data_IF_355353344823
#
_entry.id   IF_355353344823
#
_cell.length_a   1.000
_cell.length_b   1.000
_cell.length_c   1.000
_cell.angle_alpha   90.00
_cell.angle_beta   90.00
_cell.angle_gamma   90.00
#
_symmetry.space_group_name_H-M   'P 1'
#
loop_
_entity.id
_entity.type
_entity.pdbx_description
1 polymer ?
#
# COMPACT_ATOMS: atom_id res chain seq x y z
N UNK A 1 -4.87 4.18 13.07
CA UNK A 1 -3.80 3.50 12.40
C UNK A 1 -3.48 2.80 13.66
N UNK A 2 -3.17 1.17 13.63
CA UNK A 2 -3.07 -0.05 14.65
C UNK A 2 -2.00 0.69 15.42
N UNK A 3 -1.67 0.75 16.67
CA UNK A 3 -0.45 0.67 17.54
C UNK A 3 0.26 -0.62 17.43
N UNK A 4 1.56 -0.02 18.05
CA UNK A 4 2.09 -1.60 17.98
C UNK A 4 1.64 -2.79 19.01
N UNK A 5 0.94 -2.14 20.25
CA UNK A 5 0.26 -2.98 20.94
C UNK A 5 -1.21 -3.66 20.38
N UNK A 6 -1.31 -2.99 19.17
CA UNK A 6 -2.82 -3.43 18.63
C UNK A 6 -2.30 -4.47 17.42
N UNK A 7 -0.99 -5.05 17.99
CA UNK A 7 -0.63 -6.16 16.88
C UNK A 7 -0.04 -7.65 17.45
N UNK A 8 -0.86 -8.29 17.00
CA UNK A 8 -0.62 -9.99 17.27
C UNK A 8 0.64 -10.24 17.21
N UNK A 9 1.14 -10.80 17.92
CA UNK A 9 2.61 -12.18 18.33
C UNK A 9 2.61 -12.33 16.50
N UNK A 10 3.62 -11.92 16.05
CA UNK A 10 4.45 -12.79 15.12
C UNK A 10 5.06 -13.95 15.21
N UNK A 11 4.53 -14.91 14.36
CA UNK A 11 4.65 -16.28 14.00
C UNK A 11 6.46 -16.88 13.99
N UNK A 12 6.65 -15.97 12.87
CA UNK A 12 8.48 -15.71 12.55
C UNK A 12 9.11 -14.76 12.51
N UNK A 13 10.45 -14.86 12.78
CA UNK A 13 11.31 -13.69 13.38
C UNK A 13 11.87 -13.13 11.86
N UNK A 14 11.65 -13.06 11.08
CA UNK A 14 11.61 -12.37 9.72
C UNK A 14 12.30 -11.00 9.95
N UNK A 15 13.58 -10.21 9.17
CA UNK A 15 13.54 -8.89 9.52
C UNK A 15 13.78 -8.64 7.74
N UNK A 16 13.19 -7.66 7.50
CA UNK A 16 13.84 -6.75 6.48
C UNK A 16 14.97 -6.52 6.09
N UNK A 17 15.55 -7.22 5.06
CA UNK A 17 17.16 -6.71 5.29
C UNK A 17 17.13 -5.97 3.44
N UNK A 18 17.66 -4.88 3.46
CA UNK A 18 17.66 -3.72 2.20
C UNK A 18 18.00 -4.55 0.67
N UNK A 19 19.21 -5.18 0.71
CA UNK A 19 19.60 -5.69 -0.33
C UNK A 19 18.61 -6.88 -0.67
N UNK A 20 17.58 -7.54 0.03
CA UNK A 20 16.76 -8.68 -0.37
C UNK A 20 15.06 -7.98 -0.08
N UNK A 21 15.10 -6.83 -0.07
CA UNK A 21 13.60 -6.62 0.31
C UNK A 21 13.08 -5.55 -1.14
N UNK A 22 11.88 -5.18 -1.38
CA UNK A 22 11.08 -4.56 -1.96
C UNK A 22 10.11 -3.91 -1.38
N UNK A 23 9.31 -2.85 -1.48
CA UNK A 23 8.59 -1.65 -0.97
C UNK A 23 7.72 -1.95 -2.25
N UNK A 24 6.18 -2.60 -1.78
CA UNK A 24 5.31 -2.44 -2.90
C UNK A 24 4.43 -1.38 -2.11
N UNK A 25 3.82 0.16 -2.85
CA UNK A 25 2.81 0.79 -2.95
C UNK A 25 1.30 0.19 -3.54
N UNK A 26 0.09 -1.04 -3.15
CA UNK A 26 -0.59 -1.33 -3.47
C UNK A 26 -1.33 -0.77 -3.03
N UNK A 27 -2.37 -0.54 -4.91
CA UNK A 27 -3.47 0.14 -5.11
C UNK A 27 -3.62 1.45 -4.60
N UNK A 28 -2.55 2.78 -4.08
CA UNK A 28 -3.17 3.89 -3.72
C UNK A 28 -3.58 4.89 -4.77
N UNK A 29 -4.04 4.71 -5.60
CA UNK A 29 -4.75 5.40 -6.91
C UNK A 29 -6.06 6.27 -6.52
N UNK A 30 -6.31 7.46 -6.67
CA UNK A 30 -7.22 8.25 -6.24
C UNK A 30 -8.74 7.49 -6.24
N UNK A 31 -9.09 6.29 -6.92
CA UNK A 31 -10.38 5.49 -7.42
C UNK A 31 -10.25 5.43 -6.18
N UNK A 32 -9.42 4.73 -5.89
CA UNK A 32 -9.32 3.58 -4.54
C UNK A 32 -9.83 4.23 -3.26
N UNK A 33 -8.57 5.47 -2.82
CA UNK A 33 -8.79 6.20 -1.82
C UNK A 33 -9.42 7.11 -1.50
N UNK A 34 -11.06 7.56 -2.78
CA UNK A 34 -11.38 8.21 -2.43
C UNK A 34 -12.92 8.31 -2.29
N UNK A 35 -12.95 6.57 -1.62
CA UNK A 35 -14.01 6.04 -0.83
C UNK A 35 -13.88 6.42 0.89
N UNK A 36 -12.41 7.08 0.92
CA UNK A 36 -12.72 7.65 2.59
C UNK A 36 -12.48 9.03 2.93
N UNK A 37 -12.54 9.90 3.65
CA UNK A 37 -12.74 11.18 3.84
C UNK A 37 -11.28 11.99 4.06
N UNK A 38 -10.70 12.25 2.85
CA UNK A 38 -9.62 12.88 3.43
C UNK A 38 -9.07 14.01 4.29
N UNK A 39 -7.53 13.60 4.32
CA UNK A 39 -7.39 14.58 5.63
C UNK A 39 -7.65 14.25 7.12
N UNK A 40 -8.61 13.36 6.86
CA UNK A 40 -8.86 12.70 8.37
C UNK A 40 -8.06 11.24 8.30
N UNK A 41 -8.22 10.83 9.70
CA UNK A 41 -7.94 9.55 10.38
C UNK A 41 -8.55 8.27 9.73
N UNK A 42 -8.34 7.07 9.00
CA UNK A 42 -6.84 6.81 8.79
C UNK A 42 -5.93 7.34 7.62
N UNK A 43 -6.30 8.02 6.79
CA UNK A 43 -5.91 8.08 5.35
C UNK A 43 -5.24 9.05 5.77
N UNK A 44 -5.14 10.28 6.26
CA UNK A 44 -3.66 11.25 6.57
C UNK A 44 -2.78 10.75 6.46
N UNK A 45 -3.11 9.72 8.07
CA UNK A 45 -1.96 8.73 8.59
C UNK A 45 -1.23 7.94 8.25
N UNK A 46 -2.24 6.98 7.09
CA UNK A 46 -1.72 5.78 5.99
C UNK A 46 -0.88 6.68 5.22
N UNK A 47 -1.43 7.83 3.95
CA UNK A 47 -0.37 8.66 3.10
C UNK A 47 0.71 8.84 3.51
N UNK A 48 0.49 9.85 5.06
CA UNK A 48 1.84 9.56 5.62
C UNK A 48 3.05 9.35 5.56
N UNK A 49 2.68 7.70 6.52
CA UNK A 49 3.02 6.56 6.71
C UNK A 49 3.99 5.85 5.51
N UNK A 50 3.12 5.43 4.32
CA UNK A 50 3.32 5.41 3.00
C UNK A 50 4.95 6.19 3.03
N UNK A 51 4.28 7.48 2.55
CA UNK A 51 5.52 8.50 2.01
C UNK A 51 6.68 8.43 2.91
N UNK A 52 6.85 8.24 3.98
CA UNK A 52 8.17 7.66 5.17
C UNK A 52 8.47 6.28 4.51
N UNK A 53 8.11 5.55 4.43
CA UNK A 53 8.60 4.07 4.01
C UNK A 53 8.70 4.37 2.55
N UNK A 54 8.18 5.08 1.77
CA UNK A 54 8.68 5.54 0.35
C UNK A 54 10.56 6.31 0.68
N UNK A 55 10.24 6.82 1.14
CA UNK A 55 11.67 7.86 1.36
C UNK A 55 12.88 6.71 1.91
N UNK A 56 11.86 5.99 3.16
CA UNK A 56 13.60 5.51 3.32
C UNK A 56 14.03 4.32 2.61
N UNK A 57 13.10 3.63 2.07
CA UNK A 57 12.86 2.49 1.26
C UNK A 57 14.33 2.90 -0.09
N UNK A 58 13.47 4.06 -0.73
CA UNK A 58 14.80 4.74 -1.69
C UNK A 58 15.99 5.30 -1.41
N UNK A 59 16.22 5.37 0.31
CA UNK A 59 17.24 6.17 0.93
C UNK A 59 18.28 5.01 0.93
N UNK A 60 17.52 3.60 1.15
CA UNK A 60 18.19 2.22 1.43
C UNK A 60 18.86 2.08 0.16
N UNK A 61 18.00 1.91 -1.18
CA UNK A 61 17.89 1.35 -2.41
C UNK A 61 17.70 0.51 -2.37
N UNK A 62 16.38 0.27 -1.67
CA UNK A 62 15.50 -0.76 -1.87
C UNK A 62 14.24 -0.40 -3.61
N UNK A 63 14.24 -1.29 -3.95
CA UNK A 63 13.54 -0.91 -5.40
C UNK A 63 11.78 -0.75 -4.52
N UNK A 64 11.17 0.47 -4.97
CA UNK A 64 10.01 0.87 -4.88
C UNK A 64 9.30 0.95 -6.26
N UNK A 65 8.13 -0.34 -5.78
CA UNK A 65 7.42 -0.80 -6.67
C UNK A 65 5.51 -0.25 -6.23
N UNK A 66 4.84 -0.03 -7.66
CA UNK A 66 3.84 0.52 -7.49
C UNK A 66 2.68 -0.44 -8.23
N UNK A 67 1.61 -0.98 -7.39
CA UNK A 67 0.57 -1.29 -8.86
C UNK A 67 -0.34 -0.38 -8.88
N UNK A 68 -1.34 -0.08 -10.02
CA UNK A 68 -2.25 0.49 -10.66
C UNK A 68 -2.87 -0.18 -11.43
N UNK A 69 -4.34 -0.36 -10.98
CA UNK A 69 -4.99 -1.19 -11.99
C UNK A 69 -5.25 0.02 -13.33
N UNK A 70 -5.48 -1.00 -14.71
CA UNK A 70 -5.39 0.33 -15.70
C UNK A 70 -7.04 0.68 -15.44
N UNK A 71 -7.13 1.96 -15.65
CA UNK A 71 -8.61 2.25 -16.50
C UNK A 71 -9.05 2.27 -17.71
N UNK A 72 -10.32 2.12 -17.99
CA UNK A 72 -10.82 1.84 -19.04
C UNK A 72 -10.84 0.16 -19.52
N UNK A 73 -10.81 -0.68 -18.53
CA UNK A 73 -10.72 -2.07 -18.46
C UNK A 73 -12.35 -2.38 -19.44
N UNK A 74 -11.76 -3.59 -20.48
CA UNK A 74 -13.36 -3.97 -21.03
C UNK A 74 -13.79 -5.27 -20.11
N UNK A 75 -15.45 -5.42 -20.49
CA UNK A 75 -16.27 -6.13 -20.21
C UNK A 75 -15.28 -7.68 -19.78
N UNK A 76 -14.57 -7.87 -20.38
CA UNK A 76 -13.76 -9.56 -20.40
C UNK A 76 -12.43 -9.25 -19.24
N UNK A 77 -11.81 -7.71 -19.67
CA UNK A 77 -10.86 -7.70 -18.43
C UNK A 77 -11.09 -7.42 -16.82
N UNK A 78 -12.39 -7.18 -16.99
CA UNK A 78 -13.29 -6.72 -15.59
C UNK A 78 -13.66 -8.12 -15.26
N UNK A 79 -14.10 -8.90 -16.31
CA UNK A 79 -14.95 -10.01 -15.56
C UNK A 79 -15.81 -9.84 -14.54
N UNK A 80 -15.47 -10.76 -13.22
CA UNK A 80 -16.40 -10.88 -12.54
C UNK A 80 -16.61 -9.92 -11.51
N UNK A 81 -15.44 -8.99 -11.39
CA UNK A 81 -15.03 -7.33 -10.97
C UNK A 81 -16.55 -6.75 -11.01
N UNK A 82 -16.89 -6.83 -12.28
CA UNK A 82 -18.62 -6.36 -12.24
C UNK A 82 -19.93 -6.69 -11.84
N UNK A 83 -19.60 -7.40 -11.07
CA UNK A 83 -21.29 -8.50 -10.45
C UNK A 83 -21.36 -8.42 -8.88
N UNK A 84 -21.21 -7.23 -8.79
CA UNK A 84 -21.23 -6.61 -7.54
C UNK A 84 -21.59 -5.09 -7.64
#
# INVERSE_FOLDING_TARGET
>A
MPAEADLPENRVTWRPCPDRAALLVHDMQNYFVAAYQPDTAPMRDLVRNIAKLTATARELGMPVIYSAQPGGQSDEQRGLLRDF
#
